data_IF_896107950093
#
_entry.id   IF_896107950093
#
_cell.length_a   1.000
_cell.length_b   1.000
_cell.length_c   1.000
_cell.angle_alpha   90.00
_cell.angle_beta   90.00
_cell.angle_gamma   90.00
#
_symmetry.space_group_name_H-M   'P 1'
#
loop_
_entity.id
_entity.type
_entity.pdbx_description
1 polymer ?
#
# COMPACT_ATOMS: atom_id res chain seq x y z
N UNK A 1 -32.58 8.59 -0.22
CA UNK A 1 -32.32 7.68 -0.67
C UNK A 1 -31.11 7.14 0.66
N UNK A 2 -31.45 5.49 0.56
CA UNK A 2 -30.09 5.32 1.56
C UNK A 2 -29.15 4.53 1.17
N UNK A 3 -28.31 5.22 1.90
CA UNK A 3 -26.51 4.79 1.34
C UNK A 3 -26.04 3.92 2.63
N UNK A 4 -25.58 2.96 2.56
CA UNK A 4 -25.03 2.10 3.81
C UNK A 4 -23.51 2.08 3.76
N UNK A 5 -22.70 2.28 4.70
CA UNK A 5 -21.09 2.05 4.73
C UNK A 5 -21.31 1.10 6.06
N UNK A 6 -20.94 -0.35 4.72
CA UNK A 6 -20.32 -1.59 5.31
C UNK A 6 -19.13 -1.75 6.25
N UNK A 7 -18.33 -1.02 6.31
CA UNK A 7 -16.52 -1.37 7.32
C UNK A 7 -15.98 -0.37 6.82
N UNK A 8 -16.56 0.68 7.34
CA UNK A 8 -16.04 2.52 7.42
C UNK A 8 -14.95 2.72 8.29
N UNK A 9 -14.23 2.03 9.46
CA UNK A 9 -13.24 1.97 10.70
C UNK A 9 -12.20 2.40 9.77
N UNK A 10 -11.60 1.43 9.15
CA UNK A 10 -10.33 2.22 8.54
C UNK A 10 -10.09 2.78 8.23
N UNK A 11 -11.46 3.84 7.43
CA UNK A 11 -10.84 4.69 6.42
C UNK A 11 -11.46 6.12 7.37
N UNK A 12 -12.05 5.96 8.24
CA UNK A 12 -12.74 6.85 9.41
C UNK A 12 -12.50 5.87 10.74
N UNK A 13 -11.84 6.13 11.61
CA UNK A 13 -11.54 5.82 12.75
C UNK A 13 -12.29 7.23 14.07
N UNK A 14 -12.72 8.29 13.15
CA UNK A 14 -13.31 9.05 14.38
C UNK A 14 -12.55 10.35 14.16
N UNK A 15 -11.89 10.78 13.33
CA UNK A 15 -10.65 11.59 12.91
C UNK A 15 -11.46 12.32 11.73
N UNK A 16 -12.03 11.85 11.14
CA UNK A 16 -12.37 12.40 10.04
C UNK A 16 -14.00 12.81 10.01
N UNK A 17 -14.94 13.66 9.15
CA UNK A 17 -16.21 13.68 8.75
C UNK A 17 -16.97 13.02 8.01
N UNK A 18 -17.91 12.35 8.16
CA UNK A 18 -18.91 11.65 7.78
C UNK A 18 -20.12 12.60 7.19
N UNK A 19 -20.26 14.07 7.41
CA UNK A 19 -21.17 15.00 6.85
C UNK A 19 -21.19 15.40 5.70
N UNK A 20 -20.10 15.48 4.74
CA UNK A 20 -20.42 15.63 2.96
C UNK A 20 -21.38 14.45 2.63
N UNK A 21 -20.78 12.93 2.92
CA UNK A 21 -21.74 11.83 2.51
C UNK A 21 -23.08 11.83 3.07
N UNK A 22 -23.43 12.44 4.55
CA UNK A 22 -24.89 12.43 5.37
C UNK A 22 -26.13 13.43 4.57
N UNK A 23 -25.18 14.54 3.35
CA UNK A 23 -25.99 15.77 3.08
C UNK A 23 -26.43 14.51 1.21
N UNK A 24 -25.98 13.75 1.21
CA UNK A 24 -26.52 12.89 -0.03
C UNK A 24 -27.35 12.15 0.26
N UNK A 25 -28.10 11.72 1.88
CA UNK A 25 -29.43 11.05 2.04
C UNK A 25 -28.94 10.46 3.61
N UNK A 26 -30.10 9.83 3.48
CA UNK A 26 -29.51 8.94 4.81
C UNK A 26 -28.62 7.87 4.97
N UNK A 27 -27.72 8.16 5.64
CA UNK A 27 -26.43 6.98 5.68
C UNK A 27 -26.48 6.28 6.90
N UNK A 28 -26.53 4.56 7.16
CA UNK A 28 -26.56 3.83 8.40
C UNK A 28 -24.70 3.46 8.26
N UNK A 29 -23.87 3.85 9.44
CA UNK A 29 -22.48 3.19 9.31
C UNK A 29 -22.44 2.11 10.13
N UNK A 30 -21.79 1.14 9.61
CA UNK A 30 -20.90 -0.10 10.38
C UNK A 30 -19.36 0.34 10.05
N UNK A 31 -18.67 -0.88 11.31
CA UNK A 31 -17.13 -0.26 11.38
C UNK A 31 -16.68 -1.43 10.69
N UNK A 32 -16.60 -2.36 11.35
CA UNK A 32 -15.84 -3.41 10.83
C UNK A 32 -16.88 -4.94 9.86
N UNK A 33 -16.19 -5.53 9.29
CA UNK A 33 -16.62 -6.91 8.83
C UNK A 33 -16.39 -7.67 8.60
N UNK A 34 -16.29 -9.25 8.69
CA UNK A 34 -15.78 -10.16 8.70
C UNK A 34 -15.01 -10.62 6.89
N UNK A 35 -13.80 -10.38 6.45
CA UNK A 35 -13.39 -10.35 4.83
C UNK A 35 -14.32 -11.25 4.27
N UNK A 36 -14.74 -12.24 4.10
CA UNK A 36 -15.80 -13.35 3.70
C UNK A 36 -17.02 -13.77 3.71
N UNK A 37 -17.34 -12.53 5.06
CA UNK A 37 -19.02 -12.47 5.60
C UNK A 37 -20.05 -11.87 4.95
N UNK A 38 -20.52 -13.01 3.73
CA UNK A 38 -21.59 -12.31 2.75
C UNK A 38 -22.73 -12.19 3.13
N UNK A 39 -23.34 -13.04 4.47
CA UNK A 39 -24.42 -12.76 5.13
C UNK A 39 -24.56 -11.95 5.79
N UNK A 40 -23.38 -11.19 6.41
CA UNK A 40 -23.69 -9.83 7.14
C UNK A 40 -23.01 -8.95 6.50
N UNK A 41 -22.77 -9.13 5.32
CA UNK A 41 -22.87 -7.61 4.14
C UNK A 41 -24.49 -8.21 3.20
N UNK A 42 -24.84 -8.90 3.15
CA UNK A 42 -26.20 -8.65 2.85
C UNK A 42 -27.37 -8.04 3.44
N UNK A 43 -27.05 -8.77 5.10
CA UNK A 43 -27.44 -8.06 6.24
C UNK A 43 -27.56 -6.81 6.47
N UNK A 44 -26.19 -6.04 6.34
CA UNK A 44 -26.05 -4.63 6.29
C UNK A 44 -26.55 -4.01 5.06
N UNK A 45 -26.36 -4.27 4.11
CA UNK A 45 -26.77 -3.46 2.34
C UNK A 45 -28.24 -3.43 2.70
N UNK A 46 -29.07 -4.75 3.35
CA UNK A 46 -30.63 -4.59 3.07
C UNK A 46 -31.31 -3.94 2.10
N UNK A 47 -31.96 -3.00 2.50
CA UNK A 47 -32.73 -2.26 1.29
C UNK A 47 -32.19 -1.01 0.96
N UNK A 48 -30.80 -0.91 1.15
CA UNK A 48 -30.11 0.32 0.46
C UNK A 48 -30.02 0.08 -0.58
N UNK A 49 -29.98 1.82 -1.28
CA UNK A 49 -29.63 2.14 -2.85
C UNK A 49 -27.88 2.28 -2.72
N UNK A 50 -27.24 2.72 -2.02
CA UNK A 50 -25.99 3.05 -2.51
C UNK A 50 -25.25 1.67 -1.61
N UNK A 51 -24.41 1.13 -1.99
CA UNK A 51 -23.14 0.18 -0.45
C UNK A 51 -22.10 0.93 -1.06
N UNK A 52 -21.36 2.01 0.31
CA UNK A 52 -20.08 2.21 0.44
C UNK A 52 -19.44 0.86 1.23
N UNK A 53 -18.29 0.50 0.40
CA UNK A 53 -17.49 -0.49 1.36
C UNK A 53 -16.39 -0.22 0.93
N UNK A 54 -15.57 -1.19 2.03
CA UNK A 54 -13.75 -1.62 1.79
C UNK A 54 -13.24 -2.75 1.49
N UNK A 55 -13.86 -3.61 2.52
CA UNK A 55 -13.27 -5.32 2.35
C UNK A 55 -14.27 -5.64 2.58
N UNK A 56 -15.58 -5.36 2.41
CA UNK A 56 -16.92 -6.22 2.84
C UNK A 56 -17.14 -6.98 1.51
N UNK A 57 -17.38 -8.19 1.25
CA UNK A 57 -17.19 -8.75 -0.25
C UNK A 57 -18.85 -8.54 -0.46
N UNK A 58 -18.49 -8.18 -1.97
CA UNK A 58 -19.73 -7.98 -2.58
C UNK A 58 -19.99 -9.04 -3.89
N UNK A 59 -20.34 -10.39 -3.99
CA UNK A 59 -20.44 -11.55 -4.67
C UNK A 59 -21.59 -11.58 -5.15
N UNK A 60 -21.98 -12.39 -6.09
CA UNK A 60 -23.13 -12.70 -6.82
C UNK A 60 -24.30 -12.87 -6.26
N UNK A 61 -23.90 -13.67 -5.18
CA UNK A 61 -25.46 -13.81 -3.95
C UNK A 61 -25.59 -12.62 -3.18
N UNK A 62 -25.04 -11.53 -2.95
CA UNK A 62 -24.91 -10.51 -2.16
C UNK A 62 -25.57 -9.29 -3.06
N UNK A 63 -25.29 -9.69 -4.07
CA UNK A 63 -26.41 -8.56 -5.65
C UNK A 63 -26.99 -9.26 -6.38
N UNK A 64 -27.67 -10.56 -5.83
CA UNK A 64 -28.94 -10.59 -5.83
C UNK A 64 -29.58 -10.44 -4.55
N UNK A 65 -28.91 -11.02 -3.81
CA UNK A 65 -30.10 -10.94 -2.23
C UNK A 65 -30.23 -8.87 -1.88
N UNK A 66 -30.05 -8.37 -2.62
CA UNK A 66 -29.90 -7.02 -2.12
C UNK A 66 -30.50 -5.80 -3.44
N UNK A 67 -31.84 -6.40 -4.00
CA UNK A 67 -32.50 -5.78 -4.95
C UNK A 67 -32.62 -4.46 -5.35
N UNK A 68 -32.59 -3.33 -4.70
CA UNK A 68 -32.42 -2.38 -4.35
C UNK A 68 -31.40 -1.63 -4.56
N UNK A 69 -29.68 -1.91 -4.92
CA UNK A 69 -28.65 -1.61 -4.74
C UNK A 69 -28.41 -1.14 -6.23
N UNK A 70 -28.09 0.34 -6.44
CA UNK A 70 -28.01 0.77 -7.48
C UNK A 70 -26.63 1.24 -7.85
N UNK A 71 -25.76 1.62 -6.84
CA UNK A 71 -24.28 1.88 -6.90
C UNK A 71 -23.82 1.05 -5.80
N UNK A 72 -22.44 0.63 -6.32
CA UNK A 72 -20.73 -0.06 -5.05
C UNK A 72 -20.02 1.22 -5.20
N UNK A 73 -19.82 1.82 -4.38
CA UNK A 73 -18.89 2.61 -3.83
C UNK A 73 -17.60 2.32 -3.03
N UNK A 74 -16.28 1.83 -3.95
CA UNK A 74 -15.31 1.10 -2.97
C UNK A 74 -14.33 2.14 -2.42
N UNK A 75 -13.97 2.06 -1.42
CA UNK A 75 -13.46 3.02 -0.18
C UNK A 75 -11.77 2.58 -0.80
N UNK A 76 -11.57 2.36 -1.55
CA UNK A 76 -9.95 1.43 -2.09
C UNK A 76 -9.64 1.92 -3.75
N UNK A 77 -8.60 1.90 -4.05
CA UNK A 77 -8.30 1.89 -5.55
C UNK A 77 -8.24 0.32 -5.71
N UNK A 78 -8.09 -0.96 -5.35
CA UNK A 78 -8.34 -2.07 -5.66
C UNK A 78 -9.91 -2.73 -5.06
N UNK A 79 -10.60 -3.35 -6.00
CA UNK A 79 -11.50 -3.79 -5.85
C UNK A 79 -12.00 -5.11 -5.97
N UNK A 80 -11.24 -6.17 -5.54
CA UNK A 80 -11.47 -7.32 -5.92
C UNK A 80 -12.43 -8.11 -4.79
N UNK A 81 -12.65 -7.42 -3.91
CA UNK A 81 -13.80 -7.91 -2.90
C UNK A 81 -15.12 -7.88 -3.58
N UNK A 82 -15.32 -6.82 -5.19
CA UNK A 82 -16.43 -6.88 -5.78
C UNK A 82 -16.66 -7.78 -7.34
N UNK A 83 -17.97 -8.63 -7.36
CA UNK A 83 -17.98 -9.95 -8.62
C UNK A 83 -17.91 -8.61 -9.72
N UNK A 84 -17.08 -7.88 -10.31
CA UNK A 84 -17.58 -6.31 -11.35
C UNK A 84 -18.10 -6.81 -12.51
N UNK A 85 -18.00 -8.14 -13.09
CA UNK A 85 -19.03 -8.79 -13.84
C UNK A 85 -20.25 -9.17 -13.76
N UNK A 86 -20.79 -9.56 -12.74
CA UNK A 86 -22.11 -9.61 -12.24
C UNK A 86 -22.52 -8.75 -12.17
N UNK A 87 -21.88 -7.48 -11.13
CA UNK A 87 -22.76 -6.04 -10.75
C UNK A 87 -22.96 -5.69 -12.59
N UNK A 88 -21.99 -5.48 -13.31
CA UNK A 88 -22.12 -5.49 -14.55
C UNK A 88 -23.99 -5.73 -15.38
N UNK A 89 -23.62 -7.20 -15.37
CA UNK A 89 -24.67 -7.82 -15.98
C UNK A 89 -25.99 -7.06 -15.45
N UNK A 90 -25.91 -6.97 -13.96
CA UNK A 90 -27.40 -6.54 -13.37
C UNK A 90 -27.03 -4.97 -13.28
N UNK A 91 -26.40 -3.73 -14.45
CA UNK A 91 -26.25 -2.64 -14.41
C UNK A 91 -25.86 -1.90 -13.34
N UNK A 92 -25.28 -2.47 -12.54
CA UNK A 92 -24.49 -1.87 -11.24
C UNK A 92 -23.84 -1.15 -11.32
N UNK A 93 -23.66 -0.02 -12.09
CA UNK A 93 -21.90 0.70 -11.45
C UNK A 93 -21.58 0.51 -10.24
N UNK A 94 -19.83 0.41 -10.49
CA UNK A 94 -18.97 -0.26 -9.39
C UNK A 94 -17.86 0.98 -9.67
N UNK A 95 -17.75 2.18 -8.20
CA UNK A 95 -17.09 3.18 -8.59
C UNK A 95 -15.82 2.63 -7.28
N UNK A 96 -13.98 3.17 -8.15
CA UNK A 96 -13.05 2.91 -6.59
C UNK A 96 -12.86 3.83 -6.66
N UNK A 97 -11.70 4.37 -5.69
CA UNK A 97 -11.06 5.85 -5.25
C UNK A 97 -9.68 5.30 -6.00
N UNK A 98 -9.18 6.12 -7.22
CA UNK A 98 -8.37 6.03 -7.84
C UNK A 98 -7.11 7.32 -7.39
N UNK A 99 -6.29 7.02 -7.26
CA UNK A 99 -4.59 8.12 -7.25
C UNK A 99 -5.01 8.97 -5.47
N UNK A 100 -5.73 8.22 -4.91
CA UNK A 100 -5.43 8.86 -3.54
C UNK A 100 -4.00 8.43 -2.56
N UNK A 101 -3.62 7.63 -2.69
CA UNK A 101 -2.43 7.13 -1.30
C UNK A 101 -0.81 7.78 -2.16
N UNK A 102 -0.88 8.66 -3.10
CA UNK A 102 0.73 9.17 -3.90
C UNK A 102 1.43 9.14 -2.97
N UNK A 103 1.53 10.86 -2.26
CA UNK A 103 1.99 10.87 -1.35
C UNK A 103 2.82 10.47 0.03
N UNK A 104 1.20 9.55 0.41
CA UNK A 104 1.83 9.11 1.44
C UNK A 104 2.52 7.61 1.77
N UNK A 105 1.93 6.97 0.28
CA UNK A 105 3.21 5.91 0.01
C UNK A 105 4.37 5.66 -0.21
N UNK A 106 4.67 7.33 -0.94
CA UNK A 106 6.12 7.63 -1.21
C UNK A 106 6.67 8.11 0.29
N UNK A 107 5.50 8.52 1.24
CA UNK A 107 6.87 9.33 2.07
C UNK A 107 6.96 7.98 3.13
N UNK A 108 5.87 7.02 2.96
CA UNK A 108 6.53 5.67 3.72
C UNK A 108 7.46 5.10 3.36
N UNK A 109 7.67 4.87 2.13
CA UNK A 109 8.80 4.12 1.20
C UNK A 109 9.97 4.88 2.08
N UNK A 110 10.44 5.96 1.79
CA UNK A 110 11.36 6.99 2.36
C UNK A 110 11.82 6.71 4.06
N UNK A 111 10.45 6.86 4.96
CA UNK A 111 10.69 6.57 6.23
C UNK A 111 10.86 5.09 6.42
N UNK A 112 10.70 4.06 5.74
CA UNK A 112 11.23 2.73 5.98
C UNK A 112 12.51 2.88 5.46
N UNK A 113 13.03 3.22 4.54
CA UNK A 113 14.21 3.21 3.90
C UNK A 113 15.60 4.23 5.07
N UNK A 114 15.07 5.28 5.71
CA UNK A 114 15.75 5.84 6.66
C UNK A 114 15.67 5.41 7.86
N UNK A 115 14.90 4.66 8.09
CA UNK A 115 14.71 4.07 9.29
C UNK A 115 15.76 2.06 9.38
N UNK A 116 15.85 1.89 7.96
CA UNK A 116 16.90 0.88 8.00
C UNK A 116 17.76 1.31 7.53
N UNK A 117 18.58 2.44 7.29
CA UNK A 117 19.85 3.19 7.16
C UNK A 117 20.05 3.79 8.63
N UNK A 118 19.21 4.13 9.56
CA UNK A 118 19.24 5.09 10.78
C UNK A 118 19.41 4.36 11.87
N UNK A 119 18.29 3.34 11.98
CA UNK A 119 17.62 2.77 13.27
C UNK A 119 17.50 3.46 14.13
N UNK A 120 16.68 4.72 14.04
CA UNK A 120 15.96 5.60 15.05
C UNK A 120 15.46 4.98 15.99
N UNK A 121 14.26 4.06 15.75
CA UNK A 121 13.24 3.36 16.72
C UNK A 121 13.85 2.85 17.55
N UNK A 122 15.18 2.33 16.87
CA UNK A 122 16.10 1.15 17.80
C UNK A 122 17.01 2.17 19.23
N UNK A 123 17.18 2.83 18.55
CA UNK A 123 18.31 3.73 19.52
C UNK A 123 17.28 4.52 20.43
N UNK A 124 16.25 5.40 19.67
CA UNK A 124 15.36 6.08 21.20
C UNK A 124 15.09 4.84 21.95
N UNK A 125 14.58 3.99 21.87
CA UNK A 125 14.17 2.50 22.61
C UNK A 125 15.06 2.24 23.95
N UNK A 126 16.42 2.00 22.97
CA UNK A 126 17.77 1.83 24.30
C UNK A 126 18.20 3.08 24.91
N UNK A 127 17.99 4.40 24.16
CA UNK A 127 18.24 5.91 25.24
C UNK A 127 16.71 5.59 26.93
N UNK A 128 15.87 5.13 26.45
CA UNK A 128 14.40 5.02 27.39
C UNK A 128 14.83 4.08 28.37
N UNK A 129 15.49 2.76 27.71
CA UNK A 129 16.25 1.79 28.42
C UNK A 129 17.13 2.30 29.46
N UNK A 130 17.65 3.18 29.14
CA UNK A 130 18.91 4.04 30.09
C UNK A 130 20.15 3.32 29.63
N UNK A 131 20.85 3.04 28.08
CA UNK A 131 21.83 2.69 27.87
C UNK A 131 22.59 3.83 27.76
N UNK A 132 22.43 5.00 27.06
CA UNK A 132 22.46 6.59 26.87
C UNK A 132 23.01 7.07 28.44
N UNK A 133 22.37 7.36 29.26
CA UNK A 133 23.09 7.26 30.92
C UNK A 133 24.35 6.63 31.65
N UNK A 134 24.51 5.86 30.83
CA UNK A 134 25.52 4.27 31.82
C UNK A 134 26.35 4.40 30.34
N UNK A 135 26.32 4.82 29.30
CA UNK A 135 27.23 4.89 28.49
C UNK A 135 28.70 5.76 29.18
N UNK A 136 29.72 5.05 28.46
CA UNK A 136 31.23 5.30 29.00
C UNK A 136 31.51 7.10 27.75
N UNK A 137 31.20 6.96 26.72
CA UNK A 137 31.07 7.75 25.76
C UNK A 137 29.74 8.86 25.80
N UNK A 138 29.60 10.18 24.94
CA UNK A 138 28.79 10.96 24.51
C UNK A 138 27.92 10.48 23.72
N UNK A 139 27.89 9.97 23.28
CA UNK A 139 27.65 8.81 21.88
C UNK A 139 27.81 7.50 21.93
N UNK A 140 27.00 6.57 21.06
CA UNK A 140 26.78 5.54 20.46
C UNK A 140 25.85 4.98 19.64
N UNK A 141 26.21 3.92 18.97
CA UNK A 141 25.72 3.66 18.04
C UNK A 141 25.69 1.85 17.87
N UNK A 142 24.57 1.18 17.55
CA UNK A 142 25.08 -0.10 17.59
C UNK A 142 24.83 -1.07 16.45
N UNK A 143 24.50 -0.06 15.34
CA UNK A 143 24.44 -0.30 13.75
C UNK A 143 25.41 0.79 12.69
N UNK A 144 25.62 -0.05 12.18
CA UNK A 144 26.32 1.04 10.83
C UNK A 144 25.43 1.68 10.74
N UNK A 145 25.22 3.40 10.30
CA UNK A 145 24.91 4.38 10.23
C UNK A 145 24.94 4.30 8.98
N UNK A 146 24.19 4.15 7.59
CA UNK A 146 24.19 4.43 6.13
C UNK A 146 23.88 5.95 5.76
N UNK A 147 24.90 6.76 5.24
CA UNK A 147 24.83 7.79 4.46
C UNK A 147 23.90 7.35 3.23
N UNK A 148 23.19 8.03 2.56
CA UNK A 148 22.45 7.77 1.12
C UNK A 148 22.98 8.46 -0.08
N UNK A 149 23.81 9.60 0.55
CA UNK A 149 23.95 10.82 -0.91
C UNK A 149 24.87 9.41 -1.69
N UNK A 150 24.93 9.64 -2.64
CA UNK A 150 25.41 9.20 -4.04
C UNK A 150 25.28 7.39 -4.10
N UNK A 151 24.65 7.19 -3.11
CA UNK A 151 24.07 5.47 -3.24
C UNK A 151 22.76 5.43 -4.38
N UNK A 152 22.72 4.37 -5.11
CA UNK A 152 21.62 4.02 -6.38
C UNK A 152 19.86 3.36 -5.34
N UNK A 153 19.59 4.14 -5.55
CA UNK A 153 17.90 4.12 -5.23
C UNK A 153 16.97 3.05 -7.04
N UNK A 154 16.79 2.09 -6.77
CA UNK A 154 16.19 1.60 -7.27
C UNK A 154 14.91 1.58 -7.13
N UNK A 155 13.78 1.64 -8.45
CA UNK A 155 12.29 1.58 -8.36
C UNK A 155 12.26 0.37 -9.20
N UNK A 156 11.42 -1.18 -8.75
CA UNK A 156 10.92 -1.76 -9.43
C UNK A 156 9.19 -1.21 -9.74
N UNK A 157 8.78 -0.62 -10.58
CA UNK A 157 7.80 0.14 -11.03
C UNK A 157 8.08 1.48 -10.77
N UNK A 158 7.87 2.35 -11.97
CA UNK A 158 7.78 4.13 -11.62
C UNK A 158 7.06 4.52 -12.37
N UNK A 159 5.55 4.25 -11.76
CA UNK A 159 4.41 5.06 -12.01
C UNK A 159 4.45 6.55 -10.93
N UNK A 160 2.98 6.81 -11.08
CA UNK A 160 3.01 7.96 -10.26
C UNK A 160 3.19 7.90 -8.60
N UNK A 161 3.03 6.84 -7.94
CA UNK A 161 4.19 6.84 -6.40
C UNK A 161 5.50 6.77 -6.74
N UNK A 162 6.12 6.01 -7.86
CA UNK A 162 7.51 6.47 -8.19
C UNK A 162 8.16 7.43 -8.71
N UNK A 163 7.46 8.07 -8.75
CA UNK A 163 7.65 9.73 -9.26
C UNK A 163 8.05 10.30 -8.31
N UNK A 164 6.74 10.04 -7.23
CA UNK A 164 6.94 11.10 -6.16
C UNK A 164 8.19 10.45 -5.24
N UNK A 165 8.50 8.79 -5.09
CA UNK A 165 9.28 8.53 -4.56
C UNK A 165 10.97 8.84 -5.01
N UNK A 166 11.05 8.91 -6.24
CA UNK A 166 12.35 9.48 -6.95
C UNK A 166 12.73 10.55 -6.63
N UNK A 167 11.53 11.43 -6.88
CA UNK A 167 11.86 13.00 -6.34
C UNK A 167 12.44 13.24 -5.08
N UNK A 168 11.51 12.61 -3.51
CA UNK A 168 12.18 12.30 -2.63
C UNK A 168 13.73 11.71 -2.31
N UNK A 169 13.89 10.44 -3.45
CA UNK A 169 15.35 9.74 -3.15
C UNK A 169 16.24 11.08 -3.95
N UNK A 170 16.17 11.85 -4.77
CA UNK A 170 16.74 12.68 -5.45
C UNK A 170 17.06 13.75 -4.26
N UNK A 171 16.09 14.04 -3.64
CA UNK A 171 16.44 15.38 -2.58
C UNK A 171 16.81 14.83 -1.14
N UNK A 172 17.69 13.49 -1.11
CA UNK A 172 18.75 12.90 -0.30
C UNK A 172 20.07 12.56 -0.99
N UNK A 173 20.52 13.41 -2.48
CA UNK A 173 21.23 13.42 -3.09
C UNK A 173 21.40 11.80 -3.56
N UNK A 174 20.52 10.95 -3.60
CA UNK A 174 20.73 9.46 -4.30
C UNK A 174 20.92 9.32 -5.68
N UNK A 175 21.16 8.85 -6.58
CA UNK A 175 21.03 8.16 -8.11
C UNK A 175 19.54 7.64 -7.96
N UNK A 176 19.19 7.51 -8.96
CA UNK A 176 18.06 6.90 -9.19
C UNK A 176 17.48 6.50 -10.69
N UNK A 177 17.20 4.99 -10.55
CA UNK A 177 17.60 3.98 -11.50
C UNK A 177 15.45 3.44 -11.55
N UNK A 178 15.46 3.06 -12.53
CA UNK A 178 14.05 2.35 -12.69
C UNK A 178 13.31 1.44 -13.71
N UNK A 179 13.30 0.20 -13.32
CA UNK A 179 12.95 -0.75 -14.16
C UNK A 179 10.95 -0.71 -14.43
N UNK A 180 10.59 -0.09 -15.88
CA UNK A 180 8.90 -0.16 -15.70
C UNK A 180 8.87 -0.43 -17.27
N UNK A 181 7.45 -0.97 -17.03
CA UNK A 181 7.16 -1.44 -18.76
C UNK A 181 6.92 0.00 -20.05
N UNK A 182 6.59 0.89 -19.39
CA UNK A 182 6.56 2.28 -19.88
C UNK A 182 7.12 3.32 -19.45
N UNK A 183 7.99 4.52 -19.84
CA UNK A 183 8.88 5.40 -19.27
C UNK A 183 7.94 6.53 -19.82
N UNK A 184 7.99 7.04 -18.79
CA UNK A 184 7.41 8.22 -18.54
C UNK A 184 8.02 9.85 -18.57
N UNK A 185 7.52 10.10 -19.43
CA UNK A 185 8.93 11.56 -19.71
C UNK A 185 8.61 12.36 -18.20
N UNK A 186 7.96 12.21 -17.10
CA UNK A 186 8.09 12.73 -16.19
C UNK A 186 9.00 12.27 -15.54
N UNK A 187 9.09 11.38 -15.25
CA UNK A 187 10.11 10.21 -14.73
C UNK A 187 11.76 10.67 -15.45
N UNK A 188 11.35 10.97 -17.02
CA UNK A 188 12.88 11.47 -17.06
C UNK A 188 13.05 12.30 -17.33
N UNK A 189 12.63 13.64 -17.06
CA UNK A 189 12.74 15.09 -16.95
C UNK A 189 12.69 15.27 -15.20
N UNK A 190 12.17 13.93 -14.42
CA UNK A 190 13.24 14.06 -13.46
C UNK A 190 14.27 13.36 -13.34
N UNK A 191 15.31 12.92 -14.04
CA UNK A 191 15.97 12.55 -14.00
C UNK A 191 17.07 11.21 -13.69
N UNK A 192 15.39 10.65 -13.73
CA UNK A 192 15.39 8.60 -13.66
C UNK A 192 16.12 8.11 -14.70
N UNK A 193 16.83 7.28 -14.36
CA UNK A 193 17.31 6.09 -15.48
C UNK A 193 16.73 5.25 -15.47
N UNK A 194 16.13 4.88 -16.77
CA UNK A 194 15.52 3.40 -16.81
C UNK A 194 16.68 2.21 -17.09
N UNK A 195 16.58 1.51 -16.72
CA UNK A 195 17.43 0.09 -17.05
C UNK A 195 16.65 -1.36 -17.33
N UNK A 196 17.07 -1.96 -17.72
CA UNK A 196 16.69 -2.89 -17.48
C UNK A 196 16.43 -4.10 -15.92
N UNK A 197 15.94 -5.27 -15.72
CA UNK A 197 15.68 -5.95 -14.67
C UNK A 197 16.67 -6.56 -14.12
N UNK A 198 17.82 -6.72 -14.69
CA UNK A 198 19.04 -7.62 -13.92
C UNK A 198 19.85 -5.90 -13.87
N UNK A 199 20.76 -4.60 -14.32
CA UNK A 199 20.75 -3.63 -14.45
C UNK A 199 20.13 -2.74 -12.78
N UNK A 200 18.54 -3.54 -12.80
CA UNK A 200 17.94 -2.98 -11.65
C UNK A 200 18.36 -3.43 -10.33
N UNK A 201 18.51 -4.75 -10.49
CA UNK A 201 19.03 -5.54 -9.42
C UNK A 201 20.64 -5.52 -8.88
N UNK A 202 21.03 -5.31 -10.15
CA UNK A 202 22.88 -5.51 -9.80
C UNK A 202 23.41 -4.10 -9.60
N UNK A 203 22.31 -3.30 -9.55
CA UNK A 203 23.03 -1.67 -9.62
C UNK A 203 22.44 -0.77 -7.77
N UNK A 204 21.26 -1.57 -7.62
CA UNK A 204 20.76 -1.24 -6.28
C UNK A 204 21.20 -1.24 -4.88
N UNK A 205 21.66 0.25 -4.53
CA UNK A 205 21.78 -0.27 -3.06
C UNK A 205 20.64 -0.48 -2.10
N UNK A 206 19.10 0.59 -2.04
CA UNK A 206 18.13 0.23 -2.37
C UNK A 206 17.13 -0.16 -3.25
N UNK A 207 16.41 -0.77 -2.77
CA UNK A 207 15.21 -1.42 -3.82
C UNK A 207 13.88 -1.08 -3.66
N UNK A 208 13.36 -0.53 -4.15
CA UNK A 208 11.74 0.06 -3.84
C UNK A 208 11.03 -0.88 -4.67
N UNK A 209 9.59 -1.74 -4.37
CA UNK A 209 9.07 -2.51 -5.10
C UNK A 209 7.71 -1.65 -5.12
N UNK A 210 7.25 -0.72 -5.97
CA UNK A 210 6.60 -0.26 -6.33
C UNK A 210 5.07 0.21 -8.06
N UNK A 211 5.48 -1.44 -8.33
CA UNK A 211 4.56 -1.58 -9.40
C UNK A 211 3.35 -2.45 -8.91
N UNK A 212 2.05 -2.42 -9.45
CA UNK A 212 0.95 -3.45 -9.45
C UNK A 212 1.55 -4.95 -9.55
N UNK A 213 0.63 -5.74 -8.62
CA UNK A 213 0.85 -7.29 -8.98
C UNK A 213 0.32 -7.55 -10.34
N UNK A 214 1.16 -8.15 -10.58
CA UNK A 214 0.80 -9.02 -12.28
C UNK A 214 1.59 -10.40 -12.27
N UNK A 215 1.06 -11.50 -12.77
CA UNK A 215 1.31 -12.47 -13.61
C UNK A 215 3.18 -12.76 -13.37
N UNK A 216 3.92 -11.77 -13.94
CA UNK A 216 5.04 -11.58 -14.52
C UNK A 216 5.75 -11.32 -13.26
N UNK A 217 5.53 -10.62 -11.84
CA UNK A 217 6.75 -10.29 -10.60
C UNK A 217 5.39 -10.97 -9.85
N UNK A 218 4.59 -11.95 -9.43
CA UNK A 218 4.51 -13.05 -8.34
C UNK A 218 5.84 -13.52 -8.04
N UNK A 219 6.55 -13.65 -6.60
CA UNK A 219 7.89 -13.87 -6.45
C UNK A 219 9.38 -13.49 -6.86
N UNK A 220 8.83 -12.01 -7.91
CA UNK A 220 9.99 -11.87 -8.28
C UNK A 220 11.17 -10.79 -7.32
N UNK A 221 11.15 -10.93 -5.93
CA UNK A 221 12.00 -11.39 -5.41
C UNK A 221 12.18 -12.99 -4.40
N UNK A 222 13.11 -13.19 -4.95
CA UNK A 222 13.28 -14.94 -4.82
C UNK A 222 14.89 -14.78 -4.67
N UNK A 223 15.32 -15.73 -3.99
CA UNK A 223 16.73 -16.77 -3.93
C UNK A 223 17.49 -16.27 -5.32
N UNK A 224 17.28 -16.05 -6.77
CA UNK A 224 17.88 -16.34 -7.65
C UNK A 224 18.08 -14.80 -8.05
N UNK A 225 17.45 -13.94 -7.90
CA UNK A 225 17.06 -12.63 -8.48
C UNK A 225 18.03 -11.90 -7.23
N UNK A 226 18.03 -12.06 -5.78
CA UNK A 226 18.12 -11.92 -4.61
C UNK A 226 20.04 -11.87 -4.68
N UNK A 227 20.22 -12.83 -5.75
CA UNK A 227 21.58 -13.16 -5.64
C UNK A 227 22.44 -12.73 -6.63
N UNK A 228 21.60 -12.22 -7.44
CA UNK A 228 22.06 -10.74 -8.54
C UNK A 228 22.56 -9.48 -7.65
N UNK A 229 21.81 -9.09 -6.84
CA UNK A 229 21.87 -7.84 -6.24
C UNK A 229 22.86 -7.92 -5.54
N UNK A 230 23.27 -6.33 -4.82
CA UNK A 230 24.29 -6.58 -3.99
C UNK A 230 24.25 -6.76 -2.48
N UNK A 231 25.70 -7.37 -2.48
CA UNK A 231 25.85 -7.71 -0.65
C UNK A 231 25.21 -6.37 -0.05
N UNK A 232 24.53 -6.60 0.72
CA UNK A 232 23.82 -5.54 1.69
C UNK A 232 23.00 -4.80 1.35
N UNK A 233 22.39 -4.91 -0.01
CA UNK A 233 21.23 -4.21 -0.51
C UNK A 233 19.79 -4.27 0.61
N UNK A 234 18.80 -3.09 0.40
CA UNK A 234 17.78 -2.76 0.91
C UNK A 234 16.79 -2.87 0.43
N UNK A 235 15.82 -3.54 1.21
CA UNK A 235 14.48 -3.90 0.10
C UNK A 235 13.31 -3.33 0.96
N UNK A 236 12.43 -2.86 0.06
CA UNK A 236 11.53 -1.90 0.50
C UNK A 236 10.28 -2.39 -0.04
N UNK A 237 9.29 -3.26 0.51
CA UNK A 237 7.67 -2.96 -0.14
C UNK A 237 7.01 -2.56 0.37
N UNK A 238 6.12 -1.89 -0.10
CA UNK A 238 4.62 -1.45 0.19
C UNK A 238 3.81 -1.52 -1.12
N UNK A 239 3.79 -2.14 -1.94
CA UNK A 239 3.22 -2.60 -2.91
C UNK A 239 1.96 -3.94 -2.86
N UNK A 240 2.66 -5.06 -2.92
CA UNK A 240 2.17 -6.20 -2.69
C UNK A 240 3.24 -7.61 -2.71
N UNK A 241 2.45 -8.16 -1.46
CA UNK A 241 3.28 -8.87 -0.27
C UNK A 241 4.00 -10.04 -1.36
N UNK A 242 2.94 -10.63 -2.39
CA UNK A 242 2.93 -11.90 -3.43
C UNK A 242 3.64 -11.52 -4.41
N UNK A 243 4.68 -10.35 -4.58
CA UNK A 243 5.91 -9.98 -4.87
C UNK A 243 7.41 -10.59 -4.43
N UNK A 244 7.03 -11.33 -3.18
CA UNK A 244 8.06 -11.80 -2.89
C UNK A 244 7.80 -13.10 -2.11
N UNK A 245 8.71 -13.81 -2.33
CA UNK A 245 8.85 -15.01 -1.59
C UNK A 245 9.60 -14.87 -0.60
N UNK A 246 8.92 -15.01 0.53
CA UNK A 246 9.05 -14.48 2.21
C UNK A 246 10.12 -15.55 2.31
N UNK A 247 10.33 -16.99 2.35
CA UNK A 247 11.50 -17.89 3.09
C UNK A 247 12.80 -17.09 2.65
N UNK A 248 12.93 -17.25 1.14
CA UNK A 248 14.37 -16.43 0.42
C UNK A 248 14.69 -15.36 1.02
N UNK A 249 13.72 -14.09 1.18
CA UNK A 249 14.24 -13.05 1.69
C UNK A 249 14.29 -12.82 3.46
N UNK A 250 13.67 -14.12 4.47
CA UNK A 250 14.54 -14.20 5.12
C UNK A 250 15.68 -15.12 5.43
N UNK A 251 15.57 -16.05 4.41
CA UNK A 251 16.90 -16.63 4.62
C UNK A 251 18.26 -15.58 4.35
N UNK A 252 18.20 -14.72 2.90
CA UNK A 252 19.00 -13.42 2.61
C UNK A 252 19.01 -12.63 3.67
N UNK A 253 18.24 -11.94 4.63
CA UNK A 253 18.33 -11.35 6.20
C UNK A 253 18.89 -11.90 6.69
N UNK A 254 18.89 -12.98 7.02
CA UNK A 254 19.72 -13.93 8.18
C UNK A 254 21.40 -14.08 7.68
N UNK A 255 21.42 -14.15 6.57
CA UNK A 255 22.67 -14.61 5.78
C UNK A 255 23.40 -13.18 6.07
N UNK A 256 22.83 -11.76 5.95
CA UNK A 256 23.40 -10.73 5.33
C UNK A 256 23.64 -10.42 3.95
N UNK A 257 22.92 -11.22 3.09
CA UNK A 257 22.56 -10.69 1.71
C UNK A 257 22.07 -9.65 1.65
N UNK A 258 21.18 -9.60 2.15
CA UNK A 258 19.78 -8.53 2.05
C UNK A 258 20.19 -7.74 3.55
N UNK A 259 20.55 -6.54 3.66
CA UNK A 259 21.01 -5.50 5.10
C UNK A 259 19.82 -5.68 5.95
N UNK A 260 18.76 -5.43 5.28
CA UNK A 260 17.61 -5.13 5.76
C UNK A 260 16.25 -4.87 5.02
N UNK A 261 15.02 -5.20 5.27
CA UNK A 261 13.98 -5.29 4.46
C UNK A 261 12.78 -4.53 5.23
N UNK A 262 12.10 -3.24 4.71
CA UNK A 262 10.78 -2.41 5.31
C UNK A 262 9.92 -3.02 4.58
N UNK A 263 8.89 -3.47 5.00
CA UNK A 263 7.41 -4.47 4.70
C UNK A 263 6.66 -3.69 4.79
N UNK A 264 5.63 -3.25 4.12
CA UNK A 264 4.13 -3.02 4.67
C UNK A 264 3.45 -3.82 3.99
N UNK A 265 3.34 -4.76 3.61
CA UNK A 265 2.58 -6.06 2.97
C UNK A 265 3.36 -7.10 3.24
N UNK A 266 2.58 -7.87 3.07
CA UNK A 266 3.18 -9.40 3.02
C UNK A 266 1.78 -10.29 2.17
N UNK A 267 2.68 -11.58 2.04
CA UNK A 267 2.32 -12.46 1.02
C UNK A 267 0.08 -12.74 1.48
N UNK A 268 0.08 -12.94 2.80
CA UNK A 268 -1.16 -13.68 3.35
C UNK A 268 -1.23 -12.41 4.54
N UNK A 269 -2.24 -11.34 4.34
CA UNK A 269 -2.81 -10.50 5.06
C UNK A 269 -4.03 -10.54 5.65
N UNK A 270 -4.59 -10.86 7.12
CA UNK A 270 -3.47 -10.08 8.01
C UNK A 270 -2.53 -11.73 7.74
N UNK A 271 -0.78 -10.82 8.67
CA UNK A 271 0.18 -11.78 8.56
C UNK A 271 -0.23 -13.28 9.33
N UNK A 272 0.19 -13.79 8.85
CA UNK A 272 0.53 -15.51 9.75
C UNK A 272 1.21 -15.40 11.07
N UNK A 273 1.14 -15.82 11.90
CA UNK A 273 2.31 -16.22 12.93
C UNK A 273 3.53 -17.34 12.78
N UNK A 274 3.19 -17.95 11.69
CA UNK A 274 3.96 -18.66 11.08
C UNK A 274 5.13 -18.04 9.80
N UNK A 275 4.40 -16.88 9.51
CA UNK A 275 5.32 -16.25 8.37
C UNK A 275 6.98 -16.13 9.05
N UNK A 276 8.27 -16.88 8.03
CA UNK A 276 9.11 -16.73 8.44
C UNK A 276 9.85 -15.42 8.72
N UNK A 277 9.17 -14.04 7.83
CA UNK A 277 9.68 -12.85 8.24
C UNK A 277 9.55 -12.19 9.81
N UNK A 278 8.74 -12.57 10.35
CA UNK A 278 8.32 -12.43 11.62
C UNK A 278 9.61 -12.86 12.72
N UNK A 279 10.33 -13.67 12.44
CA UNK A 279 11.88 -13.72 12.98
C UNK A 279 12.99 -13.36 12.08
N UNK A 280 12.91 -13.30 10.88
CA UNK A 280 14.34 -13.06 9.96
C UNK A 280 15.00 -11.49 10.87
N UNK A 281 16.17 -11.57 10.66
CA UNK A 281 17.00 -10.21 10.73
C UNK A 281 16.39 -8.95 10.48
N UNK A 282 16.76 -8.11 11.09
CA UNK A 282 16.68 -6.64 10.59
C UNK A 282 15.41 -6.43 9.39
N UNK A 283 14.37 -6.93 9.37
CA UNK A 283 13.23 -6.81 9.45
C UNK A 283 12.09 -5.98 9.88
N UNK A 284 11.61 -5.06 9.54
CA UNK A 284 10.31 -4.42 9.75
C UNK A 284 9.07 -4.35 9.05
N UNK A 285 8.21 -4.89 9.80
CA UNK A 285 6.99 -5.22 9.61
C UNK A 285 5.97 -3.94 10.22
N UNK A 286 4.99 -3.47 8.83
CA UNK A 286 4.00 -2.42 9.41
C UNK A 286 2.98 -3.65 8.94
N UNK A 287 1.58 -3.06 9.28
CA UNK A 287 0.37 -3.29 9.17
C UNK A 287 -0.24 -2.98 7.57
N UNK A 288 0.37 -3.07 6.38
CA UNK A 288 -0.41 -2.31 5.61
C UNK A 288 -1.06 -0.80 5.70
N UNK A 289 -0.23 -0.11 5.93
CA UNK A 289 -0.82 0.88 6.24
C UNK A 289 0.03 2.56 5.46
N UNK A 290 0.49 2.59 4.63
CA UNK A 290 1.08 3.14 4.31
C UNK A 290 0.23 4.30 3.51
N UNK A 291 -0.82 4.03 2.93
CA UNK A 291 -1.84 4.73 2.47
C UNK A 291 -2.69 5.27 3.29
N UNK A 292 -2.63 4.90 4.81
CA UNK A 292 -3.33 5.42 5.81
C UNK A 292 -3.43 6.92 6.27
N UNK A 293 -2.77 7.76 6.18
CA UNK A 293 -2.56 8.96 6.31
C UNK A 293 -3.37 9.96 6.36
N UNK A 294 -3.72 10.42 7.47
CA UNK A 294 -5.11 11.72 7.34
C UNK A 294 -5.52 12.21 5.89
N UNK A 295 -4.86 12.53 5.65
CA UNK A 295 -4.87 13.42 4.10
C UNK A 295 -5.02 12.85 2.48
N UNK A 296 -4.97 11.29 3.25
CA UNK A 296 -5.44 9.98 2.13
C UNK A 296 -6.87 9.85 2.38
N UNK A 297 -6.98 9.49 3.48
CA UNK A 297 -8.33 9.00 3.84
C UNK A 297 -9.35 10.14 3.58
N UNK A 298 -9.42 11.57 3.55
CA UNK A 298 -9.79 12.65 3.11
C UNK A 298 -10.12 12.87 1.63
N UNK A 299 -9.10 12.19 0.60
CA UNK A 299 -8.68 12.10 -0.40
C UNK A 299 -9.94 10.83 -0.82
N UNK A 300 -10.21 9.57 -0.13
CA UNK A 300 -10.79 8.60 -0.32
C UNK A 300 -12.48 9.03 -0.01
N UNK A 301 -12.31 9.89 1.22
CA UNK A 301 -14.19 10.33 1.11
C UNK A 301 -14.42 11.00 0.50
N UNK A 302 -13.47 12.28 0.56
CA UNK A 302 -14.09 13.18 -0.96
C UNK A 302 -14.34 12.52 -2.08
N UNK A 303 -13.37 11.97 -2.51
CA UNK A 303 -13.72 11.33 -4.23
C UNK A 303 -14.86 10.00 -4.00
N UNK A 304 -15.39 9.52 -2.99
CA UNK A 304 -16.35 8.58 -2.84
C UNK A 304 -17.42 9.58 -2.73
N UNK A 305 -17.61 10.62 -1.80
CA UNK A 305 -18.89 11.86 -2.10
C UNK A 305 -19.30 11.94 -3.94
N UNK A 306 -17.64 12.57 -4.35
CA UNK A 306 -17.93 13.22 -5.45
C UNK A 306 -18.70 11.89 -6.85
N UNK A 307 -17.72 10.40 -6.34
CA UNK A 307 -18.62 9.57 -7.28
C UNK A 307 -20.38 9.17 -6.90
N UNK A 308 -20.41 9.55 -5.82
CA UNK A 308 -21.61 9.16 -5.68
C UNK A 308 -22.79 10.31 -6.20
N UNK A 309 -22.40 12.06 -5.95
CA UNK A 309 -22.67 13.04 -6.75
C UNK A 309 -22.56 12.70 -8.11
N UNK A 310 -21.76 11.95 -8.61
CA UNK A 310 -22.02 12.08 -10.05
C UNK A 310 -22.75 10.96 -10.91
N UNK A 311 -22.77 9.89 -10.13
CA UNK A 311 -23.85 8.94 -10.11
C UNK A 311 -25.37 9.50 -10.41
N UNK A 312 -25.84 10.42 -8.81
CA UNK A 312 -27.02 11.06 -8.84
C UNK A 312 -27.12 12.12 -9.87
N UNK A 313 -26.34 12.50 -10.88
CA UNK A 313 -25.98 13.53 -11.54
C UNK A 313 -26.65 13.03 -13.04
N UNK A 314 -25.80 11.39 -13.35
CA UNK A 314 -26.51 10.62 -14.03
C UNK A 314 -25.49 10.73 -15.18
N UNK A 315 -24.31 11.06 -14.39
CA UNK A 315 -23.00 10.96 -15.43
C UNK A 315 -21.83 10.27 -14.15
N UNK A 316 -21.88 9.18 -13.72
CA UNK A 316 -21.02 8.87 -12.61
C UNK A 316 -19.71 8.11 -13.25
N UNK A 317 -18.48 8.52 -12.66
CA UNK A 317 -17.33 8.67 -12.67
C UNK A 317 -16.26 7.22 -12.01
N UNK A 318 -15.58 7.45 -12.21
CA UNK A 318 -14.45 6.45 -11.51
C UNK A 318 -15.11 5.16 -12.00
N UNK A 319 -15.77 4.63 -12.68
CA UNK A 319 -16.69 3.33 -12.71
C UNK A 319 -15.35 2.02 -13.50
N UNK A 320 -15.21 1.15 -12.93
CA UNK A 320 -14.85 -0.01 -13.20
C UNK A 320 -15.01 -1.28 -14.21
N UNK A 321 -16.40 -0.88 -14.12
CA UNK A 321 -17.26 -1.75 -15.11
C UNK A 321 -18.31 -1.79 -15.98
N UNK A 322 -17.49 -0.45 -16.58
CA UNK A 322 -18.42 0.63 -18.00
C UNK A 322 -19.34 -0.30 -18.63
#
# INVERSE_FOLDING_TARGET
>A
MKIIVTDGYVENPGDLSWAPLEALGEVTYYDRIGLTDEDETIRRIGDAEIAVINKAPVTRKVIDSCPNLKLITVLATGYNVVDVAYAKEKGIPVCNVPNYGGYSVSQFTIALMLEACLHIGHHDRTVHEGKWQNSPDWCYWDYPLIELAGKTFGLLGCGRIGIHTAEAAKGLGMHVIAYNRSQSQAAKDLGVEFVDLDGLFARSDVLALQMPLADFNVGIINKENIAKMKDGVIIINNSRGQMVVEQDLADALNSGKVAFAGLDVVSTEPIRADNPLLTAKNCIITPHMSWGSQGSRQRIMDCTVNNIKAFLSGTPENVVNP
#
